data_IF_079983113674
#
_entry.id   IF_079983113674
#
_cell.length_a   1.000
_cell.length_b   1.000
_cell.length_c   1.000
_cell.angle_alpha   90.00
_cell.angle_beta   90.00
_cell.angle_gamma   90.00
#
_symmetry.space_group_name_H-M   'P 1'
#
loop_
_entity.id
_entity.type
_entity.pdbx_description
1 polymer ?
#
# COMPACT_ATOMS: atom_id res chain seq x y z
N UNK A 1 11.04 21.61 98.83
CA UNK A 1 9.76 21.03 98.74
C UNK A 1 9.01 22.42 97.95
N UNK A 2 8.09 22.13 97.15
CA UNK A 2 7.06 20.95 97.19
C UNK A 2 6.37 21.17 95.99
N UNK A 3 5.77 20.36 95.43
CA UNK A 3 4.93 19.13 94.17
C UNK A 3 4.02 20.09 93.54
N UNK A 4 3.63 19.93 92.20
CA UNK A 4 3.14 19.74 91.43
C UNK A 4 1.70 20.48 91.29
N UNK A 5 1.30 20.41 90.32
CA UNK A 5 -0.25 20.80 89.88
C UNK A 5 -0.51 20.72 88.37
N UNK A 6 -1.09 19.45 87.65
CA UNK A 6 -1.43 19.31 85.99
C UNK A 6 -2.93 19.70 86.24
N UNK A 7 -3.69 20.18 85.17
CA UNK A 7 -4.29 19.38 83.87
C UNK A 7 -4.72 20.15 82.74
N UNK A 8 -5.42 20.02 81.84
CA UNK A 8 -5.06 19.27 80.61
C UNK A 8 -4.88 19.81 79.12
N UNK A 9 -4.14 19.23 78.31
CA UNK A 9 -4.67 19.60 76.74
C UNK A 9 -5.88 19.93 76.21
N UNK A 10 -6.07 20.90 75.29
CA UNK A 10 -6.60 20.27 73.82
C UNK A 10 -5.86 20.82 72.51
N UNK A 11 -5.69 19.71 71.87
CA UNK A 11 -5.67 19.97 70.35
C UNK A 11 -6.43 20.66 69.63
N UNK A 12 -6.15 21.47 68.85
CA UNK A 12 -6.29 21.50 67.65
C UNK A 12 -5.15 23.04 67.09
N UNK A 13 -4.46 22.36 66.27
CA UNK A 13 -3.77 23.24 65.18
C UNK A 13 -3.28 22.36 64.44
N UNK A 14 -2.63 21.17 64.29
CA UNK A 14 -1.67 20.54 63.48
C UNK A 14 -2.36 19.48 62.43
N UNK A 15 -3.30 19.57 61.65
CA UNK A 15 -4.31 18.84 60.63
C UNK A 15 -4.27 19.46 59.54
N UNK A 16 -3.68 20.94 58.90
CA UNK A 16 -3.86 21.78 57.91
C UNK A 16 -2.68 21.80 57.12
N UNK A 17 -1.80 21.33 57.48
CA UNK A 17 -0.78 21.48 56.56
C UNK A 17 0.09 20.57 55.99
N UNK A 18 -0.19 18.99 56.32
CA UNK A 18 0.85 17.80 55.74
C UNK A 18 0.00 17.77 54.41
N UNK A 19 -1.34 17.99 53.61
CA UNK A 19 -2.27 17.56 52.39
C UNK A 19 -1.74 17.76 51.04
N UNK A 20 -1.16 18.68 51.16
CA UNK A 20 -0.35 19.43 49.68
C UNK A 20 0.79 18.97 49.21
N UNK A 21 1.81 18.47 50.32
CA UNK A 21 3.16 17.74 49.58
C UNK A 21 3.13 16.78 49.24
N UNK A 22 1.94 15.71 49.60
CA UNK A 22 1.76 14.35 49.19
C UNK A 22 1.23 13.49 47.97
N UNK A 23 0.87 14.49 47.41
CA UNK A 23 0.00 15.00 46.21
C UNK A 23 0.74 15.15 45.20
N UNK A 24 1.60 15.99 44.93
CA UNK A 24 2.50 16.42 44.00
C UNK A 24 4.05 15.19 43.56
N UNK A 25 4.44 14.68 44.67
CA UNK A 25 5.24 13.45 43.85
C UNK A 25 4.68 12.33 43.65
N UNK A 26 3.12 12.01 43.80
CA UNK A 26 2.98 10.78 43.11
C UNK A 26 2.25 10.72 41.69
N UNK A 27 2.38 12.31 40.89
CA UNK A 27 1.75 12.81 39.69
C UNK A 27 3.27 12.75 38.40
N UNK A 28 4.57 12.32 39.18
CA UNK A 28 5.70 12.62 38.44
C UNK A 28 5.94 11.12 38.03
N UNK A 29 5.88 10.23 38.84
CA UNK A 29 6.22 8.14 38.15
C UNK A 29 5.24 7.91 37.72
N UNK A 30 3.77 8.15 37.12
CA UNK A 30 3.42 7.55 36.39
C UNK A 30 3.59 7.77 35.14
N UNK A 31 4.53 8.78 34.40
CA UNK A 31 4.69 9.52 32.96
C UNK A 31 6.04 8.48 32.53
N UNK A 32 6.83 8.05 32.94
CA UNK A 32 7.40 6.59 32.65
C UNK A 32 7.46 5.40 32.70
N UNK A 33 6.42 4.82 32.65
CA UNK A 33 5.35 3.62 32.85
C UNK A 33 4.89 3.59 31.59
N UNK A 34 4.87 4.06 30.79
CA UNK A 34 3.82 4.13 29.49
C UNK A 34 4.06 2.40 28.69
N UNK A 35 2.90 1.70 28.18
CA UNK A 35 3.19 0.47 27.83
C UNK A 35 3.60 1.21 26.59
N UNK A 36 4.66 0.30 25.80
CA UNK A 36 5.44 0.16 25.09
C UNK A 36 4.26 0.27 24.04
N UNK A 37 3.95 1.00 22.99
CA UNK A 37 3.51 1.30 21.56
C UNK A 37 4.47 0.93 20.76
N UNK A 38 4.10 -0.49 20.47
CA UNK A 38 4.93 -1.42 19.30
C UNK A 38 4.49 -0.34 17.91
N UNK A 39 5.28 0.52 17.70
CA UNK A 39 5.41 1.38 16.45
C UNK A 39 5.44 0.46 15.70
N UNK A 40 4.17 -0.06 14.37
CA UNK A 40 4.13 -0.89 13.91
C UNK A 40 5.20 -0.77 12.83
N UNK A 41 5.83 -1.63 12.76
CA UNK A 41 7.43 -1.69 11.48
C UNK A 41 6.49 -1.30 10.52
N UNK A 42 6.58 -0.05 9.39
CA UNK A 42 6.16 -0.06 8.47
C UNK A 42 6.17 -0.71 7.51
N UNK A 43 4.88 -1.59 7.56
CA UNK A 43 4.49 -2.36 6.10
C UNK A 43 5.34 -2.06 5.60
N UNK A 44 6.43 -2.84 4.90
CA UNK A 44 7.27 -2.38 3.31
C UNK A 44 6.48 -1.73 2.63
N UNK A 45 6.55 -0.99 2.20
CA UNK A 45 5.96 -0.44 0.79
C UNK A 45 5.48 -1.64 -0.10
N UNK A 46 4.06 -1.82 -0.01
CA UNK A 46 4.02 -2.96 -1.26
C UNK A 46 4.79 -2.81 -2.60
N UNK A 47 5.57 -3.95 -2.68
CA UNK A 47 6.94 -3.58 -3.71
C UNK A 47 6.17 -4.67 -4.76
N UNK A 48 6.16 -4.26 -5.96
CA UNK A 48 5.16 -5.38 -6.92
C UNK A 48 6.35 -6.38 -7.03
N UNK A 49 5.94 -7.86 -6.87
CA UNK A 49 6.44 -8.98 -7.26
C UNK A 49 6.88 -8.70 -8.69
N UNK A 50 8.10 -8.78 -8.82
CA UNK A 50 8.08 -8.77 -10.31
C UNK A 50 8.68 -10.78 -10.58
N UNK A 51 7.76 -11.23 -10.97
CA UNK A 51 8.23 -12.64 -11.71
C UNK A 51 8.69 -12.97 -12.90
N UNK A 52 9.95 -13.72 -12.79
CA UNK A 52 10.58 -14.22 -14.56
C UNK A 52 9.63 -14.93 -15.32
N UNK A 53 8.98 -15.50 -14.68
CA UNK A 53 7.40 -16.35 -15.35
C UNK A 53 6.48 -15.90 -15.21
N UNK A 54 5.36 -16.28 -15.63
CA UNK A 54 3.87 -16.57 -15.66
C UNK A 54 3.38 -18.01 -16.37
N UNK A 55 3.15 -18.91 -14.92
CA UNK A 55 2.31 -19.85 -14.76
C UNK A 55 0.87 -20.07 -14.57
N UNK A 56 0.41 -19.49 -13.96
CA UNK A 56 -0.96 -19.13 -13.63
C UNK A 56 -2.08 -19.25 -14.83
N UNK A 57 -3.11 -19.83 -14.74
CA UNK A 57 -4.30 -19.59 -15.70
C UNK A 57 -4.16 -18.64 -16.62
N UNK A 58 -4.52 -17.81 -16.35
CA UNK A 58 -4.81 -16.26 -16.80
C UNK A 58 -3.13 -15.90 -17.58
N UNK A 59 -1.95 -16.33 -17.48
CA UNK A 59 -0.87 -16.14 -18.20
C UNK A 59 -1.50 -16.77 -19.66
N UNK A 60 -2.33 -17.49 -20.35
CA UNK A 60 -3.05 -18.07 -21.71
C UNK A 60 -3.29 -16.61 -22.20
N UNK A 61 -4.66 -16.05 -21.71
CA UNK A 61 -5.21 -15.09 -22.02
C UNK A 61 -4.34 -13.75 -22.15
N UNK A 62 -4.10 -13.86 -21.36
CA UNK A 62 -1.85 -12.63 -21.50
C UNK A 62 -1.58 -12.95 -22.70
N UNK A 63 -1.20 -13.85 -23.27
CA UNK A 63 -0.29 -14.14 -24.14
C UNK A 63 -1.20 -14.04 -25.41
N UNK A 64 -2.73 -14.58 -25.59
CA UNK A 64 -3.28 -14.36 -26.30
C UNK A 64 -3.57 -12.95 -26.72
N UNK A 65 -3.67 -11.73 -25.46
CA UNK A 65 -4.08 -10.74 -25.97
C UNK A 65 -2.71 -9.74 -26.71
N UNK A 66 -1.62 -10.65 -26.16
CA UNK A 66 -0.36 -9.77 -26.40
C UNK A 66 -0.23 -10.35 -27.96
N UNK A 67 -0.19 -11.36 -28.31
CA UNK A 67 -0.60 -11.70 -30.05
C UNK A 67 -1.78 -11.31 -30.51
N UNK A 68 -2.67 -10.53 -30.23
CA UNK A 68 -4.10 -9.54 -30.69
C UNK A 68 -3.65 -8.11 -30.36
N UNK A 69 -2.62 -7.81 -29.65
CA UNK A 69 -1.73 -6.84 -29.87
C UNK A 69 -1.07 -6.33 -30.84
N UNK A 70 -0.16 -7.07 -30.50
CA UNK A 70 0.65 -7.10 -31.65
C UNK A 70 0.62 -7.43 -33.10
N UNK A 71 -0.70 -8.06 -33.63
CA UNK A 71 -1.13 -8.15 -34.70
C UNK A 71 -1.85 -6.74 -35.46
N UNK A 72 -1.95 -5.66 -34.42
CA UNK A 72 -2.70 -4.34 -34.27
C UNK A 72 -1.49 -3.19 -34.66
N UNK A 73 0.04 -3.78 -34.02
CA UNK A 73 1.13 -2.95 -34.21
C UNK A 73 1.53 -2.39 -32.83
N UNK A 74 0.82 -3.00 -31.63
CA UNK A 74 1.27 -2.17 -30.47
C UNK A 74 1.13 -0.80 -30.55
N UNK A 75 -0.30 -0.25 -30.82
CA UNK A 75 -0.69 1.01 -30.82
C UNK A 75 -0.25 1.72 -29.49
N UNK A 76 0.40 2.97 -29.87
CA UNK A 76 0.65 4.22 -28.50
C UNK A 76 0.01 4.97 -28.30
N UNK A 77 -1.34 5.47 -28.87
CA UNK A 77 -2.05 6.57 -28.77
C UNK A 77 -3.27 5.36 -27.77
N UNK A 78 -3.56 6.64 -27.01
CA UNK A 78 -4.69 5.50 -26.43
C UNK A 78 -5.52 5.58 -26.88
N UNK A 79 -6.88 4.58 -26.79
CA UNK A 79 -7.88 4.05 -27.11
C UNK A 79 -8.30 3.01 -27.66
N UNK A 80 -9.70 3.22 -28.18
CA UNK A 80 -10.60 1.59 -28.69
C UNK A 80 -10.12 1.04 -29.76
N UNK A 81 -9.94 0.18 -29.48
CA UNK A 81 -9.48 -1.04 -31.02
C UNK A 81 -10.62 -1.75 -31.31
N UNK A 82 -11.23 -1.91 -32.18
CA UNK A 82 -12.73 -2.77 -32.51
C UNK A 82 -11.42 -4.72 -32.96
N UNK A 83 -12.60 -5.39 -32.17
CA UNK A 83 -11.88 -6.87 -31.80
C UNK A 83 -12.76 -7.71 -31.97
N UNK A 84 -12.25 -9.42 -32.38
CA UNK A 84 -13.61 -9.87 -33.15
C UNK A 84 -14.60 -10.21 -32.33
N UNK A 85 -15.31 -10.68 -32.45
CA UNK A 85 -17.66 -10.89 -32.30
C UNK A 85 -17.70 -9.58 -32.11
N UNK A 86 -17.61 -8.36 -32.77
CA UNK A 86 -18.23 -6.90 -32.33
C UNK A 86 -17.55 -6.54 -31.04
N UNK A 87 -16.78 -7.07 -30.52
CA UNK A 87 -15.97 -6.74 -29.60
C UNK A 87 -14.58 -5.54 -29.79
N UNK A 88 -14.68 -4.70 -28.07
CA UNK A 88 -13.71 -3.66 -28.33
C UNK A 88 -12.60 -4.01 -27.19
N UNK A 89 -11.27 -3.63 -27.87
CA UNK A 89 -9.97 -3.92 -26.86
C UNK A 89 -9.31 -2.28 -26.30
N UNK A 90 -8.75 -2.10 -25.22
CA UNK A 90 -8.07 -0.61 -25.20
C UNK A 90 -6.76 -0.08 -24.96
N UNK A 91 -6.33 0.45 -25.93
CA UNK A 91 -4.78 0.51 -25.70
C UNK A 91 -5.23 1.40 -24.17
N UNK A 92 -4.04 1.65 -23.35
CA UNK A 92 -3.45 2.31 -22.03
C UNK A 92 -2.37 3.55 -22.69
N UNK A 93 -1.86 3.46 -23.78
CA UNK A 93 -0.88 4.01 -23.93
C UNK A 93 0.62 3.83 -23.14
N UNK A 94 1.11 4.95 -22.66
CA UNK A 94 2.53 4.64 -21.84
C UNK A 94 2.37 4.48 -20.58
N UNK A 95 2.93 3.45 -19.87
CA UNK A 95 3.44 3.11 -18.87
C UNK A 95 4.36 3.60 -18.45
N UNK A 96 4.45 4.30 -17.40
CA UNK A 96 6.01 5.57 -16.87
C UNK A 96 6.67 4.45 -15.99
N UNK A 97 5.92 3.16 -15.19
CA UNK A 97 6.68 1.91 -14.04
C UNK A 97 7.30 3.45 -13.66
N UNK A 98 6.52 3.85 -12.84
CA UNK A 98 6.25 5.50 -11.68
C UNK A 98 7.41 4.54 -10.38
N UNK A 99 6.71 3.22 -10.24
CA UNK A 99 7.58 2.18 -8.99
C UNK A 99 8.49 2.11 -9.03
N UNK A 100 9.04 1.59 -10.33
CA UNK A 100 10.00 1.16 -10.65
C UNK A 100 10.11 -0.42 -10.43
N UNK A 101 9.13 -0.64 -10.72
CA UNK A 101 9.13 -2.38 -10.77
C UNK A 101 9.54 -2.75 -11.71
N UNK A 102 9.61 -2.70 -12.80
CA UNK A 102 10.15 -3.02 -14.40
C UNK A 102 11.24 -2.46 -14.79
N UNK A 103 12.32 -3.26 -15.49
CA UNK A 103 13.67 -2.80 -15.65
C UNK A 103 13.76 -0.88 -16.25
N UNK A 104 14.60 -0.53 -15.88
CA UNK A 104 14.55 0.88 -16.18
C UNK A 104 15.04 0.97 -17.44
N UNK A 105 14.96 2.56 -18.19
CA UNK A 105 15.83 2.94 -19.21
C UNK A 105 14.75 2.40 -20.63
N UNK A 106 13.44 1.99 -20.55
CA UNK A 106 12.92 1.40 -21.48
C UNK A 106 11.37 2.25 -21.62
N UNK A 107 10.74 1.96 -22.35
CA UNK A 107 9.41 3.19 -22.88
C UNK A 107 8.25 1.89 -22.47
N UNK A 108 7.55 1.90 -22.07
CA UNK A 108 6.60 0.87 -21.86
C UNK A 108 5.03 1.06 -22.66
N UNK A 109 4.38 -0.07 -22.98
CA UNK A 109 2.62 0.58 -23.12
C UNK A 109 2.51 -0.69 -22.58
N UNK A 110 0.91 -0.30 -22.26
CA UNK A 110 -0.14 -0.82 -21.40
C UNK A 110 -1.12 -1.04 -22.34
N UNK A 111 -1.87 -2.12 -22.54
CA UNK A 111 -2.89 -2.73 -23.20
C UNK A 111 -3.55 -3.47 -22.37
N UNK A 112 -5.02 -3.75 -22.25
CA UNK A 112 -6.13 -4.76 -21.75
C UNK A 112 -5.98 -6.11 -22.11
N UNK A 113 -6.58 -6.82 -21.30
CA UNK A 113 -6.02 -8.27 -21.97
C UNK A 113 -7.48 -8.59 -22.41
N UNK A 114 -8.88 -8.19 -21.82
CA UNK A 114 -9.98 -8.96 -22.26
C UNK A 114 -10.69 -7.76 -23.28
N UNK A 115 -10.97 -8.21 -24.36
CA UNK A 115 -11.99 -7.38 -25.18
C UNK A 115 -13.15 -7.17 -24.54
N UNK A 116 -14.39 -6.31 -24.70
CA UNK A 116 -15.28 -5.85 -24.09
C UNK A 116 -16.17 -5.10 -25.04
N UNK A 117 -17.21 -4.94 -24.64
CA UNK A 117 -18.70 -4.07 -25.25
C UNK A 117 -17.73 -2.17 -25.66
N UNK A 118 -18.02 -1.70 -26.34
CA UNK A 118 -17.53 0.00 -26.63
C UNK A 118 -17.70 0.54 -25.37
N UNK A 119 -16.70 1.47 -25.04
CA UNK A 119 -17.08 2.52 -23.98
C UNK A 119 -17.31 1.56 -22.57
N UNK A 120 -17.12 0.57 -22.42
CA UNK A 120 -16.96 -0.48 -20.91
C UNK A 120 -16.28 -0.38 -19.72
N UNK A 121 -16.30 0.03 -18.68
CA UNK A 121 -15.29 0.08 -17.24
C UNK A 121 -14.22 -0.96 -17.86
N UNK A 122 -13.03 -0.29 -17.79
CA UNK A 122 -11.43 -1.48 -17.97
C UNK A 122 -11.10 -2.83 -16.90
N UNK A 123 -10.94 -3.39 -16.51
CA UNK A 123 -10.85 -4.41 -16.04
C UNK A 123 -9.43 -4.15 -14.60
N UNK A 124 -9.05 -4.79 -14.25
CA UNK A 124 -7.55 -4.82 -13.61
C UNK A 124 -6.51 -5.51 -14.60
N UNK A 125 -6.90 -6.18 -15.55
CA UNK A 125 -5.31 -7.23 -15.88
C UNK A 125 -5.17 -6.26 -17.04
N UNK A 126 -3.80 -6.45 -17.11
CA UNK A 126 -2.99 -5.58 -17.91
C UNK A 126 -1.87 -6.16 -18.80
N UNK A 127 -1.66 -5.89 -19.68
CA UNK A 127 -0.29 -6.56 -20.59
C UNK A 127 0.53 -5.23 -20.84
N UNK A 128 1.88 -5.48 -20.15
CA UNK A 128 2.99 -4.17 -20.40
C UNK A 128 3.73 -4.46 -21.22
N UNK A 129 3.87 -3.26 -22.18
CA UNK A 129 5.18 -4.35 -23.70
C UNK A 129 6.50 -3.32 -23.83
N UNK A 130 7.13 -3.53 -23.37
CA UNK A 130 8.69 -3.06 -24.00
C UNK A 130 8.50 -2.96 -25.34
N UNK A 131 8.25 -2.23 -25.88
CA UNK A 131 7.97 -1.89 -27.63
C UNK A 131 9.05 -2.70 -28.57
N UNK A 132 10.29 -1.62 -28.37
CA UNK A 132 12.11 -2.01 -28.64
C UNK A 132 11.94 -3.40 -28.43
N UNK A 133 11.78 -3.87 -27.28
CA UNK A 133 11.89 -5.65 -27.52
C UNK A 133 11.43 -6.52 -27.31
N UNK A 134 10.06 -6.42 -27.38
CA UNK A 134 9.09 -7.37 -27.51
C UNK A 134 8.57 -8.20 -26.65
N UNK A 135 9.81 -7.85 -25.32
CA UNK A 135 9.66 -8.42 -23.61
C UNK A 135 8.03 -7.89 -23.26
N UNK A 136 7.60 -8.23 -22.59
CA UNK A 136 5.76 -7.99 -22.37
C UNK A 136 5.59 -8.92 -20.92
N UNK A 137 5.05 -8.19 -19.75
CA UNK A 137 4.60 -8.55 -18.48
C UNK A 137 3.31 -8.86 -18.36
N UNK A 138 2.68 -9.39 -17.70
CA UNK A 138 0.73 -9.67 -17.66
C UNK A 138 1.36 -9.31 -15.97
N UNK A 139 0.17 -8.03 -15.40
CA UNK A 139 -0.52 -7.77 -14.45
C UNK A 139 -1.64 -8.20 -14.24
N UNK A 140 -1.78 -8.92 -13.40
CA UNK A 140 -3.69 -9.78 -12.78
C UNK A 140 -4.51 -8.41 -12.16
N UNK A 141 -3.57 -7.34 -12.13
CA UNK A 141 -3.89 -6.98 -10.28
C UNK A 141 -3.27 -4.97 -10.33
N UNK A 142 -3.71 -5.04 -11.71
CA UNK A 142 -4.06 -3.27 -11.77
C UNK A 142 -2.69 -2.61 -11.83
N UNK A 143 -1.18 -3.59 -11.95
CA UNK A 143 -0.17 -3.22 -11.77
C UNK A 143 0.52 -3.58 -9.68
N UNK A 144 -0.34 -4.31 -9.55
CA UNK A 144 0.21 -4.58 -8.28
C UNK A 144 1.56 -5.80 -8.14
N UNK A 145 1.22 -6.55 -8.81
CA UNK A 145 2.39 -7.86 -9.49
C UNK A 145 2.48 -8.02 -11.01
N UNK A 146 4.15 -8.29 -11.31
CA UNK A 146 4.18 -8.24 -12.97
C UNK A 146 4.82 -9.64 -13.10
N UNK A 147 4.07 -10.60 -13.94
CA UNK A 147 4.86 -11.75 -14.44
C UNK A 147 5.43 -11.44 -16.12
N UNK A 148 6.45 -12.03 -16.36
CA UNK A 148 6.96 -12.29 -17.60
C UNK A 148 6.06 -13.14 -18.12
N UNK A 149 6.42 -12.73 -19.70
CA UNK A 149 4.92 -13.58 -20.33
C UNK A 149 5.77 -14.67 -21.06
#
# INVERSE_FOLDING_TARGET
MTILATPPAPLTRLRRLVGTFALLTAMVAGALVGPSVVTPSLTDSASAAVYSSCTMTRCADARTARSGWAAKGFPTSRGWYTWSGGRYNFAGGQFYNREGQLPANATYHEYDVYPRAYGAPRDAYRIVVNRSTGVTWFSPDHYANFYRL
#
